data_IF_832527525804
#
_entry.id   IF_832527525804
#
_cell.length_a   1.000
_cell.length_b   1.000
_cell.length_c   1.000
_cell.angle_alpha   90.00
_cell.angle_beta   90.00
_cell.angle_gamma   90.00
#
_symmetry.space_group_name_H-M   'P 1'
#
loop_
_entity.id
_entity.type
_entity.pdbx_description
1 polymer ?
#
# COMPACT_ATOMS: atom_id res chain seq x y z
N UNK A 1 1.59 4.87 -3.04
CA UNK A 1 0.93 4.59 -4.68
C UNK A 1 0.54 6.49 -4.66
N UNK A 2 2.14 7.39 -5.23
CA UNK A 2 1.42 8.75 -5.51
C UNK A 2 1.14 8.52 -6.73
N UNK A 3 0.15 8.64 -7.50
CA UNK A 3 -0.27 8.21 -8.91
C UNK A 3 -0.63 9.57 -9.08
N UNK A 4 -0.28 10.32 -10.50
CA UNK A 4 -0.73 10.88 -11.25
C UNK A 4 -2.05 11.57 -11.88
N UNK A 5 -2.60 9.97 -12.13
CA UNK A 5 -3.80 9.85 -12.67
C UNK A 5 -4.65 10.63 -11.63
N UNK A 6 -4.97 10.60 -10.24
CA UNK A 6 -5.88 11.65 -9.50
C UNK A 6 -5.92 12.68 -9.38
N UNK A 7 -4.69 13.48 -9.48
CA UNK A 7 -3.51 14.51 -9.65
C UNK A 7 -4.71 15.64 -10.38
N UNK A 8 -5.27 15.50 -11.11
CA UNK A 8 -6.27 16.49 -12.21
C UNK A 8 -7.26 16.85 -11.65
N UNK A 9 -8.32 15.95 -10.81
CA UNK A 9 -8.77 15.48 -10.16
C UNK A 9 -9.65 16.67 -9.12
N UNK A 10 -10.26 17.39 -8.88
CA UNK A 10 -10.27 18.39 -8.07
C UNK A 10 -11.12 17.91 -6.57
N UNK A 11 -11.12 16.57 -6.86
CA UNK A 11 -12.04 16.30 -5.53
C UNK A 11 -11.22 15.44 -4.63
N UNK A 12 -9.99 15.05 -5.22
CA UNK A 12 -9.14 14.41 -4.51
C UNK A 12 -7.81 15.21 -4.14
N UNK A 13 -6.81 15.53 -2.96
CA UNK A 13 -5.67 15.75 -2.66
C UNK A 13 -5.00 15.03 -1.92
N UNK A 14 -3.52 15.10 -1.94
CA UNK A 14 -2.40 14.63 -1.44
C UNK A 14 -2.79 15.24 0.19
N UNK A 15 -2.92 14.88 1.13
CA UNK A 15 -2.59 14.78 2.11
C UNK A 15 -1.85 14.19 3.01
N UNK A 16 -1.20 14.75 4.26
CA UNK A 16 -0.44 13.87 4.97
C UNK A 16 -0.96 13.88 6.11
N UNK A 17 -0.59 12.28 6.92
CA UNK A 17 -1.56 11.58 7.49
C UNK A 17 -0.75 12.05 9.52
N UNK A 18 -1.51 12.90 9.78
CA UNK A 18 -0.95 13.35 11.24
C UNK A 18 -0.26 12.14 12.39
N UNK A 19 -1.47 11.61 12.08
CA UNK A 19 -1.01 9.91 13.38
C UNK A 19 -0.35 9.22 12.37
N UNK A 20 0.32 8.75 11.42
CA UNK A 20 1.12 7.71 10.75
C UNK A 20 2.44 8.91 10.82
N UNK A 21 2.74 10.14 10.69
CA UNK A 21 3.77 10.99 11.03
C UNK A 21 4.35 11.06 12.41
N UNK A 22 3.18 11.09 13.55
CA UNK A 22 3.40 10.64 14.52
C UNK A 22 4.12 9.68 15.12
N UNK A 23 3.53 8.42 14.69
CA UNK A 23 4.10 7.30 14.98
C UNK A 23 5.61 7.29 14.54
N UNK A 24 6.18 7.76 13.36
CA UNK A 24 7.23 7.37 12.56
C UNK A 24 7.91 8.60 13.76
N UNK A 25 7.96 9.46 13.97
CA UNK A 25 8.27 10.23 14.64
C UNK A 25 8.65 9.98 15.93
N UNK A 26 7.51 9.54 17.22
CA UNK A 26 7.61 8.73 18.44
C UNK A 26 9.13 7.34 17.83
N UNK A 27 8.94 6.60 16.38
CA UNK A 27 9.96 5.63 16.49
C UNK A 27 11.49 5.90 16.36
N UNK A 28 11.27 7.66 15.61
CA UNK A 28 12.59 8.13 15.28
C UNK A 28 13.37 8.23 16.24
N UNK A 29 12.61 9.06 17.45
CA UNK A 29 12.98 9.84 18.68
C UNK A 29 13.39 8.48 19.62
N UNK A 30 12.65 7.30 20.01
CA UNK A 30 13.07 6.07 20.18
C UNK A 30 14.18 5.94 20.08
N UNK A 31 14.79 5.44 18.37
CA UNK A 31 15.98 5.00 17.72
C UNK A 31 17.19 6.01 18.12
N UNK A 32 16.70 7.65 18.43
CA UNK A 32 18.10 8.67 19.21
C UNK A 32 18.10 8.35 20.06
N UNK A 33 16.80 8.39 20.83
CA UNK A 33 17.53 7.86 22.44
C UNK A 33 18.88 6.75 22.49
N UNK A 34 18.08 5.43 22.11
CA UNK A 34 19.41 4.28 21.62
C UNK A 34 20.17 4.80 21.12
N UNK A 35 20.66 5.34 20.00
CA UNK A 35 21.58 5.62 19.64
C UNK A 35 22.93 6.80 21.19
N UNK A 36 22.38 7.62 21.17
CA UNK A 36 22.71 8.36 22.63
C UNK A 36 23.00 7.65 23.75
N UNK A 37 22.56 6.61 24.15
CA UNK A 37 22.54 5.85 25.14
C UNK A 37 23.68 4.62 24.55
N UNK A 38 23.85 4.57 23.06
CA UNK A 38 24.95 3.69 22.89
C UNK A 38 26.25 4.47 22.83
N UNK A 39 26.23 5.65 22.71
CA UNK A 39 27.42 6.51 22.79
C UNK A 39 28.09 6.82 24.13
N UNK A 40 26.93 6.77 25.24
CA UNK A 40 27.14 7.46 26.15
C UNK A 40 27.61 6.14 27.29
N UNK A 41 27.36 5.24 26.81
CA UNK A 41 27.57 3.69 27.42
C UNK A 41 27.94 2.64 26.67
N UNK A 42 28.89 3.71 25.52
CA UNK A 42 29.81 2.54 24.82
C UNK A 42 30.65 2.02 25.27
N UNK A 43 31.39 2.81 26.53
CA UNK A 43 32.83 2.18 27.13
C UNK A 43 32.22 1.07 27.97
N UNK A 44 30.78 1.14 28.58
CA UNK A 44 30.31 -0.20 28.98
C UNK A 44 30.32 -1.16 28.39
N UNK A 45 29.68 -0.77 27.45
CA UNK A 45 29.23 -2.34 26.70
C UNK A 45 30.32 -2.35 26.10
N UNK A 46 31.55 -1.67 25.42
CA UNK A 46 32.51 -2.66 25.51
C UNK A 46 33.54 -3.41 26.05
N UNK A 47 32.91 -3.30 27.53
CA UNK A 47 33.56 -3.98 28.92
C UNK A 47 32.82 -4.98 28.83
N UNK A 48 31.62 -4.64 28.77
CA UNK A 48 30.73 -5.99 29.16
C UNK A 48 30.64 -7.38 27.92
N UNK A 49 31.51 -6.93 26.69
CA UNK A 49 31.89 -7.95 25.67
C UNK A 49 32.65 -9.04 26.61
N UNK A 50 33.51 -8.38 27.63
CA UNK A 50 34.16 -9.81 28.43
C UNK A 50 33.92 -10.62 29.59
N UNK A 51 32.36 -10.50 29.88
CA UNK A 51 31.97 -11.00 30.70
C UNK A 51 31.40 -12.53 30.79
N UNK A 52 32.49 -13.75 30.81
CA UNK A 52 31.99 -15.01 30.69
C UNK A 52 30.95 -15.48 31.62
N UNK A 53 30.09 -15.52 31.14
CA UNK A 53 28.20 -16.18 31.50
C UNK A 53 28.54 -17.42 31.24
N UNK A 54 29.28 -18.31 33.02
CA UNK A 54 29.50 -20.06 32.93
C UNK A 54 30.56 -20.30 31.80
N UNK A 55 31.48 -20.06 32.21
CA UNK A 55 32.64 -20.41 31.85
C UNK A 55 33.33 -20.94 30.08
N UNK A 56 32.10 -20.49 29.45
CA UNK A 56 32.22 -20.78 27.89
C UNK A 56 32.35 -19.13 27.30
N UNK A 57 33.62 -18.83 27.20
CA UNK A 57 33.67 -17.55 26.85
C UNK A 57 33.25 -17.60 25.46
N UNK A 58 32.25 -16.80 24.87
CA UNK A 58 31.51 -16.22 23.71
C UNK A 58 32.19 -15.47 23.26
N UNK A 59 33.31 -15.43 22.60
CA UNK A 59 34.53 -14.22 22.45
C UNK A 59 34.12 -13.56 20.55
N UNK A 60 32.81 -14.75 20.31
CA UNK A 60 32.74 -14.21 18.90
C UNK A 60 32.17 -13.32 18.39
N UNK A 61 31.61 -12.21 19.32
CA UNK A 61 30.75 -10.80 19.16
C UNK A 61 31.77 -10.22 19.90
N UNK A 62 32.59 -10.35 20.59
CA UNK A 62 32.85 -9.39 21.60
C UNK A 62 34.07 -8.26 20.32
N UNK A 63 33.66 -7.05 20.58
CA UNK A 63 34.34 -6.10 19.42
C UNK A 63 33.31 -5.34 18.52
N UNK A 64 31.97 -6.47 18.58
CA UNK A 64 30.96 -5.71 17.13
C UNK A 64 29.75 -5.71 17.78
N UNK A 65 29.54 -5.69 19.66
CA UNK A 65 28.39 -5.79 19.63
C UNK A 65 28.05 -3.75 20.08
N UNK A 66 29.09 -3.13 20.70
CA UNK A 66 29.10 -1.96 20.87
C UNK A 66 28.91 -1.21 19.36
N UNK A 67 29.58 -0.95 18.65
CA UNK A 67 29.51 -0.72 16.80
C UNK A 67 28.10 -1.40 16.25
N UNK A 68 27.89 -2.60 16.30
CA UNK A 68 26.63 -2.71 15.51
C UNK A 68 25.08 -2.06 16.69
N UNK A 69 25.53 -1.55 17.60
CA UNK A 69 24.14 -0.79 17.93
C UNK A 69 24.15 0.68 18.09
N UNK A 70 25.44 1.27 17.73
CA UNK A 70 25.40 2.45 17.32
C UNK A 70 25.04 2.42 15.61
N UNK A 71 25.17 1.58 14.73
CA UNK A 71 25.40 1.56 13.82
C UNK A 71 23.63 1.45 13.47
N UNK A 72 23.40 0.49 13.89
CA UNK A 72 21.92 0.22 13.92
C UNK A 72 20.69 0.72 14.42
N UNK A 73 20.84 1.87 15.74
CA UNK A 73 20.32 2.68 16.17
C UNK A 73 20.72 4.03 15.15
N UNK A 74 21.69 4.71 14.39
CA UNK A 74 21.90 5.28 13.69
C UNK A 74 21.14 5.28 12.33
N UNK A 75 20.90 3.88 11.90
CA UNK A 75 20.63 3.62 10.60
C UNK A 75 19.43 3.30 10.79
N UNK A 76 18.30 3.27 12.02
CA UNK A 76 16.50 2.93 12.39
C UNK A 76 16.35 4.23 12.14
N UNK A 77 16.96 5.58 13.23
CA UNK A 77 16.53 7.15 13.45
C UNK A 77 16.49 7.29 11.94
N UNK A 78 17.58 6.79 10.76
CA UNK A 78 17.55 8.00 9.91
C UNK A 78 16.17 7.54 8.85
N UNK A 79 16.22 6.08 8.89
CA UNK A 79 14.99 4.90 8.17
C UNK A 79 13.91 5.57 8.59
N UNK A 80 13.27 5.60 9.74
CA UNK A 80 12.23 6.41 10.65
C UNK A 80 11.89 7.46 10.30
N UNK A 81 12.89 8.80 10.22
CA UNK A 81 12.79 10.03 9.89
C UNK A 81 12.31 9.95 8.85
N UNK A 82 13.06 9.16 7.49
CA UNK A 82 12.84 9.17 6.05
C UNK A 82 11.52 9.07 5.83
N UNK A 83 10.95 7.74 6.42
CA UNK A 83 9.55 7.15 6.57
C UNK A 83 8.58 8.42 6.94
N UNK A 84 8.79 8.99 7.87
CA UNK A 84 7.85 9.95 8.41
C UNK A 84 7.31 11.04 7.43
N UNK A 85 8.91 11.14 6.81
CA UNK A 85 8.97 12.32 5.36
C UNK A 85 8.08 11.84 4.26
N UNK A 86 9.12 10.77 3.70
CA UNK A 86 8.28 9.97 2.33
C UNK A 86 7.07 9.51 2.21
N UNK A 87 6.58 8.69 3.57
CA UNK A 87 5.52 7.66 3.02
C UNK A 87 3.80 8.05 4.13
N UNK A 88 4.17 9.51 4.55
CA UNK A 88 2.99 10.13 5.71
C UNK A 88 2.02 10.47 4.50
N UNK A 89 2.07 10.69 3.33
CA UNK A 89 0.76 10.69 2.46
C UNK A 89 0.09 10.24 1.84
N UNK A 90 -1.30 10.49 2.19
CA UNK A 90 -2.74 9.57 1.49
C UNK A 90 -3.36 10.80 0.66
N UNK A 91 -3.91 9.95 -0.54
CA UNK A 91 -5.03 10.04 -1.06
C UNK A 91 -6.30 10.62 -0.15
N UNK A 92 -7.08 11.53 -0.07
CA UNK A 92 -8.44 12.14 0.76
C UNK A 92 -9.09 12.69 -0.17
N UNK A 93 -10.35 12.10 -0.31
CA UNK A 93 -11.66 13.19 -0.88
C UNK A 93 -11.83 14.48 -0.63
N UNK A 94 -11.80 15.17 -1.23
CA UNK A 94 -11.87 16.61 0.06
C UNK A 94 -13.36 16.64 -0.05
N UNK A 95 -14.26 16.54 -0.75
CA UNK A 95 -16.18 16.31 -0.29
C UNK A 95 -16.42 15.81 1.12
N UNK A 96 -15.35 14.84 1.82
CA UNK A 96 -16.18 14.18 2.48
C UNK A 96 -14.60 14.23 3.36
N UNK A 97 -13.54 13.95 3.32
CA UNK A 97 -12.21 13.96 4.14
C UNK A 97 -12.05 12.68 4.33
N UNK A 98 -12.50 11.14 3.21
CA UNK A 98 -12.02 10.83 3.21
C UNK A 98 -10.87 9.62 2.84
N UNK A 99 -10.18 9.02 3.85
CA UNK A 99 -8.85 8.39 3.11
C UNK A 99 -9.20 7.31 2.10
N UNK A 100 -8.75 7.57 1.07
CA UNK A 100 -8.50 6.50 0.17
C UNK A 100 -7.32 4.92 0.04
N UNK A 101 -7.62 4.06 -0.13
CA UNK A 101 -7.03 3.42 -0.10
C UNK A 101 -6.66 1.92 -0.89
N UNK A 102 -5.51 2.46 -1.52
CA UNK A 102 -5.25 1.93 -3.05
C UNK A 102 -4.65 0.64 -3.22
N UNK A 103 -5.09 -0.29 -4.47
CA UNK A 103 -4.35 -1.40 -4.90
C UNK A 103 -4.08 -1.60 -6.52
N UNK A 104 -2.97 -1.65 -6.93
CA UNK A 104 -2.66 -1.40 -8.59
C UNK A 104 -3.05 -3.38 -9.34
N UNK A 105 -3.50 -3.24 -10.15
CA UNK A 105 -3.23 -4.74 -11.61
C UNK A 105 -2.68 -4.21 -12.25
N UNK A 106 -1.66 -5.25 -12.40
CA UNK A 106 -1.14 -5.11 -13.68
C UNK A 106 -1.55 -5.94 -14.96
N UNK A 107 -1.77 -5.38 -16.22
CA UNK A 107 -2.45 -6.25 -17.19
C UNK A 107 -2.18 -5.87 -18.40
N UNK A 108 -1.64 -6.96 -19.23
CA UNK A 108 -1.15 -7.10 -20.14
C UNK A 108 -1.82 -6.84 -20.80
N UNK A 109 -1.27 -6.11 -22.40
CA UNK A 109 -2.71 -5.24 -23.19
C UNK A 109 -2.02 -3.91 -23.77
N UNK A 110 -2.73 -3.77 -24.75
CA UNK A 110 -2.64 -2.11 -25.70
C UNK A 110 -4.15 -0.94 -25.06
N UNK A 111 -3.80 -0.44 -25.61
CA UNK A 111 -4.89 0.95 -25.91
C UNK A 111 -6.42 0.41 -26.07
N UNK A 112 -6.49 -0.59 -26.95
CA UNK A 112 -7.83 -1.33 -27.36
C UNK A 112 -8.40 -2.13 -26.05
N UNK A 113 -7.44 -2.53 -25.21
CA UNK A 113 -7.66 -3.65 -24.07
C UNK A 113 -7.98 -2.70 -22.89
N UNK A 114 -7.38 -0.95 -22.85
CA UNK A 114 -7.77 -0.54 -22.20
C UNK A 114 -9.29 0.27 -22.22
N UNK A 115 -9.45 0.47 -23.36
CA UNK A 115 -10.84 0.79 -23.27
C UNK A 115 -11.65 -0.11 -23.74
N UNK A 116 -11.73 -1.90 -23.92
CA UNK A 116 -12.58 -2.97 -23.36
C UNK A 116 -12.84 -2.66 -21.97
N UNK A 117 -11.63 -2.52 -20.81
CA UNK A 117 -11.68 -2.95 -19.49
C UNK A 117 -12.63 -1.69 -19.11
N UNK A 118 -11.89 -0.65 -19.70
CA UNK A 118 -13.09 0.78 -19.47
C UNK A 118 -14.73 0.70 -19.46
N UNK A 119 -14.92 0.52 -20.65
CA UNK A 119 -16.17 -0.07 -20.96
C UNK A 119 -16.95 -1.33 -19.98
N UNK A 120 -16.27 -2.07 -19.58
CA UNK A 120 -16.35 -3.23 -18.98
C UNK A 120 -16.83 -2.50 -17.23
N UNK A 121 -15.66 -1.85 -17.01
CA UNK A 121 -15.86 -1.08 -15.69
C UNK A 121 -16.65 -0.21 -15.24
N UNK A 122 -17.35 0.42 -16.50
CA UNK A 122 -17.98 1.58 -15.72
C UNK A 122 -19.07 0.97 -15.99
N UNK A 123 -19.21 -0.04 -16.48
CA UNK A 123 -21.39 -0.55 -15.90
C UNK A 123 -21.25 -1.24 -14.32
N UNK A 124 -20.26 -1.25 -13.92
CA UNK A 124 -19.86 -1.39 -12.23
C UNK A 124 -20.83 -2.97 -11.72
N UNK A 125 -21.24 -3.57 -13.06
CA UNK A 125 -20.95 -5.12 -12.48
C UNK A 125 -19.82 -5.92 -13.20
N UNK A 126 -19.92 -6.37 -11.74
CA UNK A 126 -19.00 -7.61 -11.34
C UNK A 126 -18.98 -8.55 -12.26
N UNK A 127 -19.97 -9.06 -12.95
CA UNK A 127 -19.98 -10.27 -14.29
C UNK A 127 -19.53 -9.60 -15.38
N UNK A 128 -19.85 -8.51 -15.47
CA UNK A 128 -18.92 -7.95 -17.00
C UNK A 128 -17.88 -7.52 -16.89
N UNK A 129 -17.12 -6.81 -15.87
CA UNK A 129 -15.66 -6.77 -15.48
C UNK A 129 -14.94 -8.02 -15.32
N UNK A 130 -15.57 -8.84 -14.44
CA UNK A 130 -14.50 -9.93 -14.79
C UNK A 130 -14.81 -10.97 -15.22
N UNK A 131 -13.24 -11.97 -15.49
CA UNK A 131 -12.61 -11.47 -15.16
C UNK A 131 -11.62 -9.95 -15.66
N UNK A 132 -10.78 -9.85 -14.95
CA UNK A 132 -9.98 -8.91 -15.21
C UNK A 132 -8.65 -9.65 -16.04
N UNK A 133 -7.68 -9.77 -17.26
CA UNK A 133 -6.78 -9.97 -17.47
C UNK A 133 -5.34 -9.70 -16.47
N UNK A 134 -5.04 -10.11 -15.52
CA UNK A 134 -3.78 -9.54 -14.67
C UNK A 134 -2.66 -10.19 -14.61
N UNK A 135 -1.67 -9.81 -15.31
CA UNK A 135 -0.40 -10.06 -15.58
C UNK A 135 0.79 -9.60 -14.45
N UNK A 136 2.01 -10.44 -14.50
CA UNK A 136 3.44 -10.28 -13.98
C UNK A 136 3.94 -8.59 -14.71
N UNK A 137 3.76 -8.30 -15.78
CA UNK A 137 4.55 -7.76 -16.79
C UNK A 137 3.03 -7.48 -17.72
N UNK A 138 2.95 -6.12 -18.15
CA UNK A 138 1.93 -4.76 -18.91
C UNK A 138 2.29 -3.91 -18.73
N UNK A 139 1.95 -3.29 -19.94
CA UNK A 139 2.05 -1.96 -20.22
C UNK A 139 0.55 -0.64 -19.57
N UNK A 140 -0.25 -1.69 -19.00
CA UNK A 140 -1.41 -1.27 -18.02
C UNK A 140 -1.44 -1.43 -17.03
N UNK A 141 -1.74 0.06 -16.15
CA UNK A 141 -2.01 -0.35 -14.44
C UNK A 141 -3.21 -0.11 -14.54
N UNK A 142 -4.32 -0.60 -13.50
CA UNK A 142 -5.43 -0.44 -13.41
C UNK A 142 -5.67 0.14 -11.76
N UNK A 143 -5.85 1.09 -11.16
CA UNK A 143 -4.98 1.74 -10.04
C UNK A 143 -6.93 1.64 -9.12
N UNK A 144 -6.94 0.83 -8.08
CA UNK A 144 -8.20 0.97 -7.96
C UNK A 144 -8.26 1.65 -6.30
N UNK A 145 -9.01 2.55 -6.05
CA UNK A 145 -9.00 3.66 -4.95
C UNK A 145 -10.14 3.25 -3.88
N UNK A 146 -10.37 2.48 -3.02
CA UNK A 146 -11.47 2.68 -2.04
C UNK A 146 -11.62 4.30 -0.72
N UNK A 147 -13.21 4.02 -0.93
CA UNK A 147 -13.20 5.45 0.17
C UNK A 147 -13.99 4.43 0.97
N UNK A 148 -14.16 4.17 1.88
CA UNK A 148 -14.47 2.82 2.51
C UNK A 148 -15.86 3.79 3.48
N UNK A 149 -15.56 4.87 3.71
CA UNK A 149 -16.45 5.49 4.77
C UNK A 149 -17.52 6.41 3.59
N UNK A 150 -17.21 6.68 2.53
CA UNK A 150 -18.34 6.41 1.70
C UNK A 150 -19.00 5.56 0.95
N UNK A 151 -18.40 4.08 0.92
CA UNK A 151 -19.04 3.31 0.27
C UNK A 151 -18.54 2.84 -1.65
N UNK A 152 -17.63 4.24 -1.70
CA UNK A 152 -17.28 4.29 -3.33
C UNK A 152 -15.77 4.11 -3.85
N UNK A 153 -15.70 2.94 -4.50
CA UNK A 153 -14.56 3.14 -5.52
C UNK A 153 -14.18 3.56 -6.66
N UNK A 154 -12.87 4.06 -6.72
CA UNK A 154 -12.56 5.12 -7.90
C UNK A 154 -11.80 4.07 -8.47
N UNK A 155 -11.85 3.83 -10.06
CA UNK A 155 -10.82 2.95 -10.85
C UNK A 155 -10.47 3.98 -12.36
N UNK A 156 -8.89 4.11 -11.77
CA UNK A 156 -7.97 4.58 -13.04
C UNK A 156 -7.34 3.64 -13.70
N UNK A 157 -7.45 3.75 -15.30
CA UNK A 157 -6.45 2.63 -16.15
C UNK A 157 -5.13 4.14 -16.72
N UNK A 158 -4.26 3.21 -16.76
CA UNK A 158 -2.90 4.29 -17.16
C UNK A 158 -2.15 3.55 -17.97
N UNK A 159 -1.93 3.52 -19.11
CA UNK A 159 -1.07 2.92 -20.10
C UNK A 159 0.82 3.33 -20.13
N UNK A 160 1.70 2.64 -19.74
CA UNK A 160 2.79 3.52 -19.53
C UNK A 160 3.42 2.69 -20.58
N UNK A 161 3.72 3.67 -21.70
CA UNK A 161 4.85 2.91 -22.61
C UNK A 161 6.06 3.78 -22.75
N UNK A 162 6.83 3.80 -24.19
CA UNK A 162 7.96 4.67 -23.79
C UNK A 162 7.43 6.57 -24.44
N UNK A 163 6.53 7.01 -24.15
CA UNK A 163 6.00 8.07 -24.25
C UNK A 163 5.04 8.59 -23.22
N UNK A 164 4.41 9.63 -23.11
CA UNK A 164 3.70 10.59 -22.18
C UNK A 164 2.56 9.08 -21.76
N UNK A 165 2.22 9.01 -20.67
CA UNK A 165 1.15 8.16 -20.04
C UNK A 165 -0.40 8.20 -20.33
N UNK A 166 -0.56 7.19 -21.23
CA UNK A 166 -2.10 7.70 -21.14
C UNK A 166 -3.15 7.24 -19.62
N UNK A 167 -3.62 8.36 -19.87
CA UNK A 167 -4.86 7.95 -18.97
C UNK A 167 -6.48 7.97 -19.23
N UNK A 168 -7.21 7.05 -18.30
CA UNK A 168 -8.23 7.25 -18.80
C UNK A 168 -9.53 7.88 -18.18
N UNK A 169 -10.45 8.07 -18.29
CA UNK A 169 -11.52 9.01 -17.92
C UNK A 169 -11.81 8.29 -16.16
N UNK A 170 -11.55 8.68 -15.07
CA UNK A 170 -12.08 7.99 -13.49
C UNK A 170 -13.53 7.34 -13.97
N UNK A 171 -13.76 6.21 -13.54
CA UNK A 171 -14.92 5.57 -12.95
C UNK A 171 -14.97 4.94 -11.66
N UNK A 172 -16.79 5.80 -11.23
CA UNK A 172 -16.93 5.91 -9.86
C UNK A 172 -17.82 4.31 -9.75
N UNK A 173 -17.53 3.53 -8.91
CA UNK A 173 -18.24 2.69 -8.61
C UNK A 173 -19.12 2.93 -7.08
N UNK A 174 -19.96 2.96 -6.94
CA UNK A 174 -20.58 3.00 -5.70
C UNK A 174 -21.78 1.59 -5.07
N UNK A 175 -22.38 1.47 -4.06
CA UNK A 175 -23.19 0.30 -3.75
C UNK A 175 -22.55 -1.42 -3.66
N UNK A 176 -23.47 -2.24 -4.97
CA UNK A 176 -22.48 -3.20 -5.45
C UNK A 176 -21.10 -3.19 -5.85
N UNK A 177 -20.73 -2.48 -6.71
CA UNK A 177 -19.52 -2.63 -7.19
C UNK A 177 -18.57 -2.27 -6.20
N UNK A 178 -18.52 -0.95 -5.48
CA UNK A 178 -18.14 -1.14 -4.06
C UNK A 178 -17.45 -2.53 -3.38
N UNK A 179 -18.93 -3.03 -3.16
CA UNK A 179 -18.71 -4.18 -2.05
C UNK A 179 -18.04 -5.52 -2.63
N UNK A 180 -18.06 -5.06 -4.02
CA UNK A 180 -17.17 -6.48 -4.96
C UNK A 180 -15.97 -6.38 -4.76
N UNK A 181 -15.30 -4.63 -5.07
CA UNK A 181 -14.18 -4.36 -4.79
C UNK A 181 -13.60 -4.89 -3.43
N UNK A 182 -14.48 -4.12 -2.59
CA UNK A 182 -13.71 -4.34 -0.91
C UNK A 182 -13.71 -5.95 -0.87
N UNK A 183 -14.48 -6.58 -0.81
CA UNK A 183 -14.45 -8.00 -0.82
C UNK A 183 -13.27 -8.81 -1.78
N UNK A 184 -12.89 -8.49 -2.81
CA UNK A 184 -11.48 -9.50 -3.61
C UNK A 184 -10.35 -8.45 -3.13
N UNK A 185 -9.18 -9.69 -3.06
CA UNK A 185 -7.36 -9.02 -3.25
C UNK A 185 -6.91 -9.49 -4.58
N UNK A 186 -5.98 -7.92 -5.06
CA UNK A 186 -5.54 -8.18 -6.02
C UNK A 186 -5.64 -9.56 -7.43
N UNK A 187 -5.28 -10.62 -6.61
CA UNK A 187 -5.31 -11.87 -7.37
C UNK A 187 -6.60 -12.62 -7.94
N UNK A 188 -7.86 -12.17 -6.78
CA UNK A 188 -9.54 -12.41 -7.31
C UNK A 188 -10.04 -11.87 -7.79
N UNK A 189 -8.75 -11.24 -8.75
CA UNK A 189 -9.46 -10.08 -9.80
C UNK A 189 -9.32 -11.05 -11.25
N UNK A 190 -8.52 -12.23 -11.42
CA UNK A 190 -7.85 -13.13 -12.24
C UNK A 190 -9.49 -14.27 -12.81
N UNK A 191 -10.09 -14.07 -11.43
CA UNK A 191 -10.62 -15.33 -11.77
C UNK A 191 -12.32 -14.76 -11.66
N UNK A 192 -13.07 -15.56 -12.53
CA UNK A 192 -14.17 -14.72 -13.54
C UNK A 192 -15.68 -14.73 -11.65
N UNK A 193 -16.19 -13.97 -12.01
CA UNK A 193 -17.07 -13.45 -11.06
C UNK A 193 -18.15 -14.59 -10.54
N UNK A 194 -18.33 -15.21 -9.84
CA UNK A 194 -19.02 -16.21 -8.39
C UNK A 194 -19.86 -15.45 -8.27
N UNK A 195 -21.56 -15.61 -8.18
CA UNK A 195 -21.94 -15.05 -7.26
C UNK A 195 -21.99 -15.78 -5.92
N UNK A 196 -21.32 -15.34 -4.45
CA UNK A 196 -22.06 -15.83 -3.52
C UNK A 196 -22.64 -16.05 -3.18
N UNK A 197 -22.86 -17.49 -3.29
CA UNK A 197 -24.07 -18.70 -3.41
C UNK A 197 -25.39 -18.38 -2.40
N UNK A 198 -26.61 -17.77 -3.61
CA UNK A 198 -28.03 -17.76 -2.64
C UNK A 198 -27.49 -19.34 -2.68
N UNK A 199 -28.46 -19.87 -1.66
CA UNK A 199 -28.63 -21.39 -1.89
C UNK A 199 -29.99 -21.27 -2.66
N UNK A 200 -29.91 -21.73 -3.83
CA UNK A 200 -31.15 -22.32 -4.50
C UNK A 200 -31.62 -23.63 -3.45
N UNK A 201 -32.08 -22.71 -2.63
CA UNK A 201 -33.19 -23.95 -2.44
C UNK A 201 -34.16 -23.99 -3.38
N UNK A 202 -34.23 -25.27 -3.60
CA UNK A 202 -34.98 -26.68 -4.69
C UNK A 202 -36.30 -25.84 -4.27
N UNK A 203 -36.86 -25.75 -2.81
CA UNK A 203 -38.31 -26.15 -3.05
C UNK A 203 -39.19 -24.47 -2.98
N UNK A 204 -38.69 -23.34 -3.25
CA UNK A 204 -39.40 -21.90 -3.80
C UNK A 204 -39.48 -21.99 -5.72
N UNK A 205 -40.05 -22.64 -6.38
CA UNK A 205 -40.80 -22.15 -7.06
C UNK A 205 -42.14 -21.99 -6.80
N UNK A 206 -42.77 -20.88 -7.20
CA UNK A 206 -44.46 -20.75 -7.99
C UNK A 206 -44.56 -21.65 -9.07
#
# INVERSE_FOLDING_TARGET
MKDATLSPHPDFALRRSPGLTAVFVALAAIALLGLVLSIVFYGDLAQTETVSWRGRSTTAFAGIVAPASVGLSAFAAFLFGWLALSSSTRWVRLSTGSVLRGFELVVDGDASTADELHRRLSTGDPAQYLPIPVSKRGDLRVHVYRADADRRAFVTIEQRGKGEPRTWPLIELADRGYVQIKRRRAEDFAKPYVPAGGTTDPQLRP
#
